data_IF_650665464792
#
_entry.id   IF_650665464792
#
_cell.length_a   1.000
_cell.length_b   1.000
_cell.length_c   1.000
_cell.angle_alpha   90.00
_cell.angle_beta   90.00
_cell.angle_gamma   90.00
#
_symmetry.space_group_name_H-M   'P 1'
#
loop_
_entity.id
_entity.type
_entity.pdbx_description
1 polymer ?
#
# COMPACT_ATOMS: atom_id res chain seq x y z
N UNK A 1 0.61 20.87 5.22
CA UNK A 1 1.09 19.66 4.38
C UNK A 1 -0.30 19.45 4.20
N UNK A 2 -0.43 19.52 2.91
CA UNK A 2 -1.76 19.08 2.01
C UNK A 2 -1.50 17.44 1.97
N UNK A 3 -2.54 17.00 1.70
CA UNK A 3 -2.47 15.64 1.55
C UNK A 3 -2.06 14.64 0.06
N UNK A 4 -2.21 16.05 -0.87
CA UNK A 4 -1.50 15.75 -2.23
C UNK A 4 0.44 15.84 -1.67
N UNK A 5 0.49 16.53 -1.38
CA UNK A 5 1.89 16.75 -0.69
C UNK A 5 2.71 15.27 -0.14
N UNK A 6 1.93 15.27 0.84
CA UNK A 6 2.17 13.92 1.40
C UNK A 6 1.95 12.80 0.69
N UNK A 7 0.73 12.02 -0.42
CA UNK A 7 0.59 11.34 -0.89
C UNK A 7 1.95 11.32 -2.07
N UNK A 8 2.70 12.40 -3.09
CA UNK A 8 3.47 13.13 -3.58
C UNK A 8 4.81 12.42 -2.98
N UNK A 9 5.30 12.92 -1.60
CA UNK A 9 6.34 12.76 -0.80
C UNK A 9 6.39 11.25 -0.65
N UNK A 10 5.08 10.73 -0.36
CA UNK A 10 5.33 9.05 0.39
C UNK A 10 5.51 8.26 -1.37
N UNK A 11 5.14 8.66 -2.40
CA UNK A 11 5.32 8.24 -3.57
C UNK A 11 6.41 8.33 -4.20
N UNK A 12 7.21 9.27 -3.90
CA UNK A 12 9.10 9.58 -4.15
C UNK A 12 9.80 8.47 -3.25
N UNK A 13 9.15 8.73 -2.10
CA UNK A 13 10.25 7.97 -1.43
C UNK A 13 9.99 6.48 -1.75
N UNK A 14 8.84 5.84 -2.23
CA UNK A 14 8.32 4.34 -2.58
C UNK A 14 9.39 4.38 -3.72
N UNK A 15 9.28 5.27 -4.47
CA UNK A 15 9.60 5.19 -5.84
C UNK A 15 11.25 4.40 -6.12
N UNK A 16 11.64 5.49 -4.86
CA UNK A 16 12.97 5.05 -4.99
C UNK A 16 13.43 3.78 -4.12
N UNK A 17 12.92 2.52 -3.39
CA UNK A 17 12.56 1.91 -2.70
C UNK A 17 12.52 0.94 -3.38
N UNK A 18 14.12 -0.28 -3.90
CA UNK A 18 13.79 -1.35 -4.49
C UNK A 18 12.97 -2.37 -3.36
N UNK A 19 12.22 -3.62 -4.04
CA UNK A 19 11.22 -4.82 -3.59
C UNK A 19 11.68 -5.00 -2.98
N UNK A 20 12.95 -5.62 -2.35
CA UNK A 20 13.30 -5.77 -1.37
C UNK A 20 13.15 -5.35 0.17
N UNK A 21 13.36 -4.15 -0.24
CA UNK A 21 13.46 -2.78 1.05
C UNK A 21 11.62 -3.14 1.40
N UNK A 22 11.35 -2.62 0.46
CA UNK A 22 9.74 -2.32 1.08
C UNK A 22 8.99 -3.45 1.56
N UNK A 23 9.18 -5.04 1.00
CA UNK A 23 9.28 -5.93 1.42
C UNK A 23 9.39 -6.40 3.07
N UNK A 24 10.79 -5.96 3.42
CA UNK A 24 11.31 -5.45 4.76
C UNK A 24 10.54 -5.06 5.64
N UNK A 25 10.20 -3.81 4.92
CA UNK A 25 9.32 -2.66 6.15
C UNK A 25 8.34 -3.05 6.23
N UNK A 26 7.42 -4.08 5.14
CA UNK A 26 6.00 -4.58 5.19
C UNK A 26 6.45 -5.52 6.18
N UNK A 27 7.07 -6.80 6.48
CA UNK A 27 6.83 -7.75 6.97
C UNK A 27 7.53 -7.26 8.61
N UNK A 28 7.88 -6.43 8.92
CA UNK A 28 7.88 -5.26 10.35
C UNK A 28 7.00 -4.72 10.97
N UNK A 29 5.88 -4.67 9.83
CA UNK A 29 4.69 -3.65 10.47
C UNK A 29 3.55 -3.46 10.23
N UNK A 30 3.24 -4.88 9.32
CA UNK A 30 2.04 -5.93 8.81
C UNK A 30 2.03 -6.93 9.65
N UNK A 31 0.73 -7.40 9.97
CA UNK A 31 0.20 -8.56 10.63
C UNK A 31 0.24 -9.83 8.99
N UNK A 32 1.39 -10.83 9.56
CA UNK A 32 1.05 -11.80 8.05
C UNK A 32 0.30 -12.31 7.72
N UNK A 33 -1.48 -12.53 8.31
CA UNK A 33 -2.45 -12.52 7.99
C UNK A 33 -2.96 -11.56 6.41
N UNK A 34 -1.96 -10.68 6.99
CA UNK A 34 -3.07 -9.46 6.44
C UNK A 34 -1.66 -9.38 4.56
N UNK A 35 -0.37 -9.48 4.50
CA UNK A 35 0.55 -9.88 3.65
C UNK A 35 0.04 -11.12 2.65
N UNK A 36 -0.40 -12.13 3.48
CA UNK A 36 -1.11 -13.36 2.86
C UNK A 36 -2.38 -12.89 2.28
N UNK A 37 -3.27 -12.07 2.11
CA UNK A 37 -4.08 -11.80 1.92
C UNK A 37 -4.26 -10.62 0.38
N UNK A 38 -2.99 -10.01 0.69
CA UNK A 38 -2.85 -8.96 -0.49
C UNK A 38 -1.98 -9.92 -1.54
N UNK A 39 -1.15 -10.42 -1.01
CA UNK A 39 -0.52 -11.77 -2.11
C UNK A 39 -1.40 -12.44 -3.14
N UNK A 40 -2.42 -12.63 -2.11
CA UNK A 40 -2.93 -13.87 -3.38
C UNK A 40 -4.47 -12.99 -3.91
N UNK A 41 -4.59 -12.15 -3.21
CA UNK A 41 -6.00 -11.20 -4.12
C UNK A 41 -4.96 -10.53 -5.29
N UNK A 42 -3.75 -10.03 -5.03
CA UNK A 42 -2.84 -9.29 -6.63
C UNK A 42 -2.95 -10.43 -7.50
N UNK A 43 -2.10 -12.07 -6.92
CA UNK A 43 -2.27 -12.77 -7.50
C UNK A 43 -3.17 -13.51 -8.64
N UNK A 44 -4.87 -13.59 -7.72
CA UNK A 44 -5.70 -13.83 -8.60
C UNK A 44 -5.68 -12.37 -9.18
N UNK A 45 -5.76 -11.13 -9.34
CA UNK A 45 -6.51 -10.21 -9.95
C UNK A 45 -5.52 -9.98 -11.47
N UNK A 46 -4.40 -10.50 -10.87
CA UNK A 46 -3.39 -10.34 -12.08
C UNK A 46 -3.49 -11.16 -12.93
N UNK A 47 -3.71 -12.50 -12.74
CA UNK A 47 -4.12 -13.42 -13.38
C UNK A 47 -5.60 -13.13 -14.10
N UNK A 48 -6.32 -12.54 -13.93
CA UNK A 48 -7.71 -11.98 -14.55
C UNK A 48 -7.55 -11.22 -15.42
N UNK A 49 -6.71 -9.97 -15.19
CA UNK A 49 -6.44 -9.06 -16.11
C UNK A 49 -5.22 -9.54 -16.91
N UNK A 50 -4.96 -10.22 -16.90
CA UNK A 50 -3.88 -11.49 -17.83
C UNK A 50 -2.47 -10.42 -17.87
N UNK A 51 -1.91 -9.67 -16.76
CA UNK A 51 -0.59 -8.95 -16.09
C UNK A 51 0.62 -9.90 -16.39
N UNK A 52 0.98 -10.04 -17.10
CA UNK A 52 2.70 -11.03 -16.81
C UNK A 52 3.99 -10.08 -17.26
N UNK A 53 4.22 -9.32 -16.12
CA UNK A 53 5.33 -8.66 -15.92
C UNK A 53 5.84 -8.26 -14.01
N UNK A 54 7.09 -7.15 -14.41
CA UNK A 54 7.23 -7.06 -12.83
C UNK A 54 6.22 -6.21 -12.44
N UNK A 55 5.08 -5.61 -12.84
CA UNK A 55 4.20 -4.48 -11.94
C UNK A 55 3.63 -5.95 -11.40
N UNK A 56 3.38 -7.30 -11.87
CA UNK A 56 2.61 -8.51 -11.10
C UNK A 56 3.35 -8.46 -9.70
N UNK A 57 4.51 -8.89 -9.64
CA UNK A 57 5.62 -9.00 -8.28
C UNK A 57 5.26 -7.51 -7.39
N UNK A 58 4.83 -6.38 -7.98
CA UNK A 58 4.99 -5.10 -7.21
C UNK A 58 3.53 -4.98 -7.01
N UNK A 59 2.44 -5.89 -7.40
CA UNK A 59 0.89 -5.45 -7.25
C UNK A 59 0.79 -5.35 -5.81
N UNK A 60 1.04 -6.62 -5.31
CA UNK A 60 0.82 -7.23 -3.68
C UNK A 60 1.05 -5.66 -2.72
N UNK A 61 2.25 -5.35 -2.77
CA UNK A 61 3.41 -4.19 -2.19
C UNK A 61 2.51 -2.79 -2.52
N UNK A 62 2.34 -3.15 -3.98
CA UNK A 62 1.09 -1.31 -3.66
C UNK A 62 -0.15 -1.11 -3.17
N UNK A 63 -0.66 -2.40 -3.47
CA UNK A 63 -2.32 -2.43 -2.83
C UNK A 63 -2.26 -2.08 -1.50
N UNK A 64 -1.22 -2.65 -0.08
CA UNK A 64 -1.37 -2.81 0.88
C UNK A 64 -0.60 -1.66 1.24
N UNK A 65 -0.02 -0.66 0.48
CA UNK A 65 0.82 0.76 0.52
C UNK A 65 -0.82 1.87 0.14
N UNK A 66 -1.68 1.15 -0.61
CA UNK A 66 -2.51 2.03 -1.02
C UNK A 66 -3.65 2.04 -0.17
N UNK A 67 -3.97 0.43 0.54
CA UNK A 67 -4.46 0.33 1.77
C UNK A 67 -4.40 1.08 2.98
N UNK A 68 -3.26 0.97 3.22
CA UNK A 68 -2.52 1.73 4.71
C UNK A 68 -2.95 2.96 4.61
N UNK A 69 -2.41 3.95 3.48
CA UNK A 69 -2.63 5.29 3.33
C UNK A 69 -4.35 5.75 3.68
N UNK A 70 -4.95 4.73 2.65
CA UNK A 70 -6.60 4.87 2.68
C UNK A 70 -7.19 4.84 4.30
N UNK A 71 -6.95 4.05 5.05
CA UNK A 71 -6.74 4.05 6.04
C UNK A 71 -6.57 5.05 7.24
N UNK A 72 -5.32 5.41 7.11
CA UNK A 72 -4.89 6.84 7.60
C UNK A 72 -5.46 7.71 7.19
N UNK A 73 -5.45 8.04 6.19
CA UNK A 73 -6.49 9.35 5.60
C UNK A 73 -7.78 9.16 6.33
N UNK A 74 -8.75 7.99 6.53
CA UNK A 74 -9.92 7.77 7.34
C UNK A 74 -10.06 8.17 8.83
N UNK A 75 -9.03 7.90 9.32
CA UNK A 75 -8.35 8.01 10.96
C UNK A 75 -8.47 9.44 10.84
N UNK A 76 -7.29 10.20 10.13
CA UNK A 76 -7.63 11.61 10.01
C UNK A 76 -8.53 12.37 10.02
N UNK A 77 -9.31 11.93 9.36
CA UNK A 77 -10.67 12.47 8.36
C UNK A 77 -11.70 12.47 9.39
N UNK A 78 -11.49 11.38 10.85
CA UNK A 78 -12.88 11.25 11.89
C UNK A 78 -11.72 12.26 12.79
N UNK A 79 -10.81 12.27 13.07
CA UNK A 79 -9.87 12.78 14.20
C UNK A 79 -10.28 14.64 13.71
N UNK A 80 -10.47 15.41 12.39
CA UNK A 80 -10.72 16.75 11.98
C UNK A 80 -11.94 16.67 12.10
N UNK A 81 -13.22 16.09 12.70
CA UNK A 81 -14.53 16.51 13.20
C UNK A 81 -14.75 15.89 14.73
N UNK A 82 -14.01 16.98 15.40
CA UNK A 82 -14.09 17.35 16.24
C UNK A 82 -15.55 16.73 17.09
N UNK A 83 -15.83 16.26 18.29
CA UNK A 83 -16.82 15.76 19.52
C UNK A 83 -18.17 16.48 18.78
N UNK A 84 -18.98 16.23 18.21
CA UNK A 84 -20.24 16.66 17.96
C UNK A 84 -21.08 17.09 19.50
#
# INVERSE_FOLDING_TARGET
MNHSELAWEFAEVFGDLETDQVNEMLAKNVPLETLEFFTSYAESFAQSEGMLSETEKRLPNLMLVGYLLRVLEERLLEDDQGPS
#
